data_IF_303205775031
#
_entry.id   IF_303205775031
#
_cell.length_a   1.000
_cell.length_b   1.000
_cell.length_c   1.000
_cell.angle_alpha   90.00
_cell.angle_beta   90.00
_cell.angle_gamma   90.00
#
_symmetry.space_group_name_H-M   'P 1'
#
loop_
_entity.id
_entity.type
_entity.pdbx_description
1 polymer ?
#
# COMPACT_ATOMS: atom_id res chain seq x y z
N UNK A 1 86.43 -39.45 -21.36
CA UNK A 1 86.64 -39.07 -20.01
C UNK A 1 85.47 -38.93 -19.27
N UNK A 2 84.76 -39.69 -18.59
CA UNK A 2 83.83 -39.51 -17.61
C UNK A 2 83.93 -38.73 -16.82
N UNK A 3 83.29 -37.65 -16.02
CA UNK A 3 83.24 -37.48 -14.80
C UNK A 3 81.96 -37.67 -14.22
N UNK A 4 81.76 -38.36 -12.85
CA UNK A 4 80.39 -38.75 -12.57
C UNK A 4 80.03 -37.41 -11.41
N UNK A 5 79.45 -37.17 -11.51
CA UNK A 5 79.00 -35.75 -10.14
C UNK A 5 77.83 -36.35 -9.37
N UNK A 6 78.36 -37.03 -8.12
CA UNK A 6 78.08 -37.89 -7.27
C UNK A 6 76.90 -37.25 -6.43
N UNK A 7 75.67 -37.30 -6.15
CA UNK A 7 74.57 -36.52 -6.00
C UNK A 7 74.41 -36.50 -4.09
N UNK A 8 74.38 -35.50 -3.32
CA UNK A 8 74.60 -35.76 -1.78
C UNK A 8 73.15 -35.66 -1.58
N UNK A 9 72.63 -36.72 -0.65
CA UNK A 9 71.19 -36.86 -0.29
C UNK A 9 71.05 -35.91 0.82
N UNK A 10 72.06 -35.37 1.50
CA UNK A 10 71.58 -34.51 2.66
C UNK A 10 71.34 -32.94 2.54
N UNK A 11 71.09 -32.27 1.19
CA UNK A 11 70.45 -31.08 1.32
C UNK A 11 69.28 -30.91 0.72
N UNK A 12 68.53 -32.34 0.50
CA UNK A 12 66.42 -32.72 0.83
C UNK A 12 66.41 -32.47 1.72
N UNK A 13 66.92 -33.85 2.32
CA UNK A 13 66.32 -33.98 4.03
C UNK A 13 66.01 -32.73 4.93
N UNK A 14 67.56 -31.51 4.88
CA UNK A 14 67.38 -30.21 5.27
C UNK A 14 66.58 -29.64 5.29
N UNK A 15 66.13 -28.97 3.68
CA UNK A 15 65.12 -28.65 3.35
C UNK A 15 63.79 -28.92 3.43
N UNK A 16 63.51 -30.02 3.85
CA UNK A 16 62.18 -30.92 3.98
C UNK A 16 61.53 -30.47 5.52
N UNK A 17 62.63 -30.70 6.62
CA UNK A 17 62.54 -30.83 8.28
C UNK A 17 62.43 -29.56 8.37
N UNK A 18 63.20 -28.27 7.42
CA UNK A 18 62.72 -26.91 7.76
C UNK A 18 61.46 -26.35 7.14
N UNK A 19 60.64 -26.95 5.96
CA UNK A 19 59.63 -26.60 5.63
C UNK A 19 58.42 -26.95 6.28
N UNK A 20 58.54 -28.29 7.15
CA UNK A 20 57.90 -28.96 7.81
C UNK A 20 57.54 -27.88 9.35
N UNK A 21 58.65 -27.81 9.78
CA UNK A 21 58.39 -26.40 10.87
C UNK A 21 58.06 -25.36 11.21
N UNK A 22 58.47 -24.66 9.93
CA UNK A 22 58.07 -23.53 9.37
C UNK A 22 56.71 -23.62 9.16
N UNK A 23 55.86 -24.97 8.79
CA UNK A 23 54.27 -24.95 8.20
C UNK A 23 53.74 -25.00 9.61
N UNK A 24 54.37 -25.78 10.67
CA UNK A 24 53.87 -25.92 12.02
C UNK A 24 53.57 -24.66 12.62
N UNK A 25 54.63 -24.12 12.75
CA UNK A 25 54.83 -22.56 13.61
C UNK A 25 53.95 -21.49 12.68
N UNK A 26 54.22 -21.79 11.66
CA UNK A 26 52.59 -20.90 10.67
C UNK A 26 50.96 -21.22 11.21
N UNK A 27 50.87 -22.90 11.63
CA UNK A 27 49.68 -22.96 12.27
C UNK A 27 48.96 -22.46 13.21
N UNK A 28 50.33 -22.46 14.32
CA UNK A 28 50.53 -22.26 15.73
C UNK A 28 49.99 -21.19 15.96
N UNK A 29 50.71 -19.84 14.86
CA UNK A 29 50.72 -18.54 15.38
C UNK A 29 49.43 -18.14 14.40
N UNK A 30 48.49 -18.85 13.20
CA UNK A 30 47.17 -18.68 12.97
C UNK A 30 46.17 -19.02 14.18
N UNK A 31 46.80 -19.95 14.33
CA UNK A 31 45.41 -20.81 15.50
C UNK A 31 45.62 -19.52 17.15
N UNK A 32 46.94 -19.23 17.65
CA UNK A 32 47.16 -17.96 18.57
C UNK A 32 46.13 -16.81 17.91
N UNK A 33 46.13 -16.54 16.78
CA UNK A 33 45.77 -15.17 16.33
C UNK A 33 44.33 -15.06 15.70
N UNK A 34 43.75 -16.16 15.03
CA UNK A 34 42.44 -16.51 14.88
C UNK A 34 41.46 -16.47 16.23
N UNK A 35 41.60 -16.99 17.58
CA UNK A 35 41.01 -17.34 18.78
C UNK A 35 40.43 -15.77 19.64
N UNK A 36 40.71 -14.82 18.89
CA UNK A 36 39.70 -13.61 19.56
C UNK A 36 38.24 -12.73 18.86
N UNK A 37 37.85 -13.53 18.26
CA UNK A 37 36.00 -12.91 17.78
C UNK A 37 35.65 -13.37 18.91
N UNK A 38 35.74 -12.44 19.80
CA UNK A 38 34.56 -13.25 20.82
C UNK A 38 33.16 -12.92 20.35
N UNK A 39 32.41 -13.59 20.90
CA UNK A 39 30.92 -14.18 19.98
C UNK A 39 30.71 -13.30 20.69
N UNK A 40 30.13 -11.87 20.09
CA UNK A 40 28.91 -10.68 20.38
C UNK A 40 27.91 -11.62 21.16
N UNK A 41 27.51 -11.01 22.36
CA UNK A 41 26.25 -12.11 22.71
C UNK A 41 24.98 -11.64 22.31
N UNK A 42 24.48 -13.20 21.77
CA UNK A 42 23.49 -12.92 20.93
C UNK A 42 22.08 -12.82 21.40
N UNK A 43 22.17 -11.16 21.61
CA UNK A 43 20.99 -10.63 22.31
C UNK A 43 19.68 -11.25 22.18
N UNK A 44 19.25 -12.00 23.08
CA UNK A 44 18.05 -13.10 22.86
C UNK A 44 16.55 -11.60 22.13
N UNK A 45 15.99 -11.44 20.74
CA UNK A 45 15.41 -11.02 20.40
C UNK A 45 13.97 -11.16 21.58
N UNK A 46 13.67 -10.19 21.95
CA UNK A 46 12.33 -9.37 22.79
C UNK A 46 11.41 -10.31 21.91
N UNK A 47 10.61 -10.35 22.45
CA UNK A 47 8.95 -11.31 22.10
C UNK A 47 8.46 -10.14 21.07
N UNK A 48 8.04 -9.96 20.06
CA UNK A 48 7.21 -8.68 19.27
C UNK A 48 5.90 -8.84 19.44
N UNK A 49 5.43 -7.77 20.66
CA UNK A 49 4.21 -7.39 21.27
C UNK A 49 3.28 -7.41 19.64
N UNK A 50 2.30 -8.25 20.07
CA UNK A 50 1.21 -8.72 18.99
C UNK A 50 1.02 -7.16 19.03
N UNK A 51 0.74 -6.71 17.47
CA UNK A 51 0.49 -4.89 16.89
C UNK A 51 -1.28 -5.57 16.40
N UNK A 52 -2.28 -4.71 17.07
CA UNK A 52 -3.19 -4.36 16.74
C UNK A 52 -3.62 -4.56 15.14
N UNK A 53 -4.70 -4.95 14.67
CA UNK A 53 -4.75 -4.61 13.53
C UNK A 53 -5.24 -3.36 12.53
N UNK A 54 -4.90 -3.23 11.58
CA UNK A 54 -5.39 -1.88 11.15
C UNK A 54 -6.49 -2.47 9.87
N UNK A 55 -8.41 -1.74 10.24
CA UNK A 55 -8.85 -1.66 9.75
C UNK A 55 -9.15 -1.16 8.68
N UNK A 56 -9.97 -1.34 7.37
CA UNK A 56 -9.84 -0.21 6.24
C UNK A 56 -11.61 -0.46 6.51
N UNK A 57 -11.91 1.00 6.64
CA UNK A 57 -13.20 1.42 6.62
C UNK A 57 -14.23 0.72 4.78
N UNK A 58 -15.13 0.09 5.54
CA UNK A 58 -15.69 -0.58 4.18
C UNK A 58 -16.23 0.65 2.96
N UNK A 59 -16.43 0.77 1.70
CA UNK A 59 -17.12 1.33 0.60
C UNK A 59 -18.62 1.61 1.70
N UNK A 60 -19.41 2.47 1.25
CA UNK A 60 -20.37 2.89 1.38
C UNK A 60 -21.06 1.52 0.99
N UNK A 61 -22.49 1.56 2.07
CA UNK A 61 -23.71 0.31 1.83
C UNK A 61 -24.07 0.99 0.59
N UNK A 62 -24.51 -0.27 -0.39
CA UNK A 62 -25.56 0.39 -1.56
C UNK A 62 -26.07 1.59 -1.55
N UNK A 63 -25.49 2.51 -2.29
CA UNK A 63 -26.16 3.84 -2.70
C UNK A 63 -27.70 3.54 -2.69
N UNK A 64 -28.32 4.33 -2.23
CA UNK A 64 -29.89 4.69 -2.61
C UNK A 64 -30.34 6.07 -2.84
N UNK A 65 -31.20 6.33 -3.78
CA UNK A 65 -31.18 7.90 -4.32
C UNK A 65 -32.26 8.32 -3.07
N UNK A 66 -32.16 9.68 -2.58
CA UNK A 66 -32.55 10.45 -1.67
C UNK A 66 -33.75 10.85 -3.16
N UNK A 67 -35.45 10.58 -2.27
CA UNK A 67 -36.68 11.28 -3.62
C UNK A 67 -36.65 12.49 -3.25
N UNK A 68 -36.07 13.02 -1.89
CA UNK A 68 -36.25 14.55 -1.48
C UNK A 68 -37.64 14.10 -1.18
N UNK A 69 -38.45 13.17 -0.54
CA UNK A 69 -39.89 13.15 0.13
C UNK A 69 -39.55 12.82 1.76
N UNK A 70 -40.17 12.67 2.37
CA UNK A 70 -40.92 12.33 3.43
C UNK A 70 -41.53 11.76 3.88
N UNK A 71 -41.62 10.70 4.85
CA UNK A 71 -42.74 9.45 5.04
C UNK A 71 -43.65 10.40 6.67
N UNK A 72 -44.71 9.93 7.03
CA UNK A 72 -45.68 10.26 7.83
C UNK A 72 -44.77 10.89 9.00
N UNK A 73 -44.01 10.05 9.39
CA UNK A 73 -42.66 10.17 10.41
C UNK A 73 -42.09 11.11 10.18
N UNK A 74 -41.52 11.72 9.25
CA UNK A 74 -40.61 12.70 8.52
C UNK A 74 -39.41 12.01 8.58
N UNK A 75 -39.38 10.88 7.98
CA UNK A 75 -37.97 10.02 7.68
C UNK A 75 -37.81 10.62 6.14
N UNK A 76 -36.64 10.39 5.48
CA UNK A 76 -36.67 10.74 4.14
C UNK A 76 -36.86 9.03 3.59
N UNK A 77 -37.60 9.25 2.55
CA UNK A 77 -37.90 8.08 1.51
C UNK A 77 -37.02 7.83 0.90
N UNK A 78 -36.09 6.59 0.13
CA UNK A 78 -34.61 6.55 -0.49
C UNK A 78 -35.34 5.64 -1.46
N UNK A 79 -35.06 5.60 -2.92
CA UNK A 79 -35.18 4.66 -3.49
C UNK A 79 -33.99 3.35 -4.01
N UNK A 80 -34.04 1.97 -4.23
CA UNK A 80 -32.74 1.34 -4.20
C UNK A 80 -32.59 1.92 -5.89
N UNK A 81 -31.38 1.75 -6.70
CA UNK A 81 -31.03 1.42 -7.68
C UNK A 81 -31.85 0.76 -8.98
N UNK A 82 -32.09 -0.34 -8.77
CA UNK A 82 -33.28 -1.63 -8.83
C UNK A 82 -34.53 -1.19 -9.41
N UNK A 83 -35.50 0.04 -8.58
CA UNK A 83 -35.96 0.71 -9.08
C UNK A 83 -36.96 0.65 -10.02
N UNK A 84 -35.32 1.55 -10.56
CA UNK A 84 -35.71 1.70 -11.90
C UNK A 84 -35.27 0.61 -13.16
N UNK A 85 -33.92 0.17 -12.28
CA UNK A 85 -33.22 -0.05 -13.43
C UNK A 85 -33.69 -2.11 -13.92
N UNK A 86 -34.97 -2.07 -12.93
CA UNK A 86 -35.32 -3.54 -13.18
C UNK A 86 -36.56 -3.15 -14.54
N UNK A 87 -36.55 -2.07 -15.09
CA UNK A 87 -37.57 -2.10 -16.02
C UNK A 87 -36.95 -1.82 -17.54
N UNK A 88 -35.67 -1.01 -17.46
CA UNK A 88 -34.82 -0.33 -18.18
C UNK A 88 -33.70 -1.03 -18.72
N UNK A 89 -33.42 -0.94 -20.42
CA UNK A 89 -32.62 -1.86 -21.00
C UNK A 89 -31.04 -1.10 -20.45
N UNK A 90 -30.11 -1.81 -19.97
CA UNK A 90 -28.78 -0.90 -20.05
C UNK A 90 -28.19 -0.68 -21.53
N UNK A 91 -27.23 0.56 -21.44
CA UNK A 91 -26.27 1.18 -22.17
C UNK A 91 -25.56 0.71 -22.43
N UNK A 92 -24.44 -0.23 -23.08
CA UNK A 92 -23.64 -0.86 -22.91
C UNK A 92 -21.83 0.31 -23.49
N UNK A 93 -22.73 1.13 -24.07
CA UNK A 93 -21.79 1.84 -25.03
C UNK A 93 -21.88 3.45 -24.52
N UNK A 94 -22.31 3.79 -23.34
CA UNK A 94 -22.66 4.98 -22.32
C UNK A 94 -21.51 4.99 -21.36
N UNK A 95 -20.19 6.17 -22.17
CA UNK A 95 -18.96 6.68 -21.42
C UNK A 95 -19.24 8.12 -21.01
N UNK A 96 -20.69 9.04 -21.14
CA UNK A 96 -20.43 10.30 -20.34
C UNK A 96 -22.04 10.31 -19.55
N UNK A 97 -21.81 11.64 -18.60
CA UNK A 97 -23.35 11.84 -18.33
C UNK A 97 -23.72 12.80 -19.03
N UNK A 98 -23.91 13.71 -20.04
CA UNK A 98 -24.43 14.58 -20.51
C UNK A 98 -25.66 14.09 -20.75
N UNK A 99 -25.96 13.28 -21.41
CA UNK A 99 -27.58 12.98 -21.68
C UNK A 99 -28.31 12.11 -20.84
N UNK A 100 -27.33 11.65 -19.29
CA UNK A 100 -28.17 11.26 -18.20
C UNK A 100 -29.34 12.01 -17.87
N UNK A 101 -30.72 11.62 -17.58
CA UNK A 101 -31.52 12.26 -16.83
C UNK A 101 -32.19 11.99 -15.19
N UNK A 102 -33.26 12.28 -14.83
CA UNK A 102 -33.34 11.82 -13.35
C UNK A 102 -32.66 11.73 -12.35
N UNK A 103 -32.14 10.74 -11.72
CA UNK A 103 -31.49 10.61 -10.26
C UNK A 103 -30.07 10.68 -11.17
N UNK A 104 -29.35 11.01 -12.20
CA UNK A 104 -28.64 10.59 -12.34
C UNK A 104 -27.86 12.71 -13.28
N UNK A 105 -28.96 13.34 -13.19
CA UNK A 105 -28.41 15.20 -13.81
C UNK A 105 -27.08 15.18 -12.70
N UNK A 106 -26.49 16.15 -13.61
CA UNK A 106 -26.01 17.26 -12.79
C UNK A 106 -24.11 16.60 -12.25
N UNK A 107 -24.67 14.90 -12.84
CA UNK A 107 -23.54 14.02 -12.24
C UNK A 107 -21.86 14.56 -13.21
N UNK A 108 -20.93 14.59 -12.76
CA UNK A 108 -19.63 15.12 -13.52
C UNK A 108 -18.91 13.27 -14.02
N UNK A 109 -18.68 13.24 -14.97
CA UNK A 109 -17.64 12.06 -15.42
C UNK A 109 -16.73 12.24 -16.42
N UNK A 110 -15.24 11.67 -15.73
CA UNK A 110 -13.70 11.77 -15.79
C UNK A 110 -13.13 10.84 -15.71
N UNK A 111 -13.35 8.96 -16.48
CA UNK A 111 -12.37 8.22 -16.24
C UNK A 111 -12.59 7.71 -17.95
N UNK A 112 -11.82 8.48 -18.75
CA UNK A 112 -11.55 8.28 -19.82
C UNK A 112 -12.92 7.88 -21.16
N UNK A 113 -12.24 6.56 -22.05
CA UNK A 113 -13.30 5.95 -22.20
C UNK A 113 -14.32 4.68 -21.47
N UNK A 114 -13.45 4.70 -20.48
CA UNK A 114 -14.37 3.45 -19.69
C UNK A 114 -15.83 4.00 -19.82
N UNK A 115 -16.95 2.73 -19.88
CA UNK A 115 -18.51 3.07 -19.91
C UNK A 115 -18.79 2.80 -18.60
N UNK A 116 -20.01 3.20 -17.82
CA UNK A 116 -20.83 3.46 -16.80
C UNK A 116 -20.24 1.57 -16.34
N UNK A 117 -20.80 1.07 -17.28
CA UNK A 117 -21.30 -0.93 -17.06
C UNK A 117 -19.60 -1.41 -17.54
N UNK A 118 -18.71 -0.55 -17.51
CA UNK A 118 -17.24 -1.21 -16.77
C UNK A 118 -17.38 -1.23 -15.40
N UNK A 119 -17.93 -0.70 -14.42
CA UNK A 119 -17.83 -0.97 -13.24
C UNK A 119 -19.65 -1.17 -12.46
N UNK A 120 -20.07 -0.77 -13.32
CA UNK A 120 -21.78 -0.98 -12.55
C UNK A 120 -22.65 -2.83 -13.02
N UNK A 121 -23.03 -3.33 -12.48
CA UNK A 121 -23.19 -4.57 -12.85
C UNK A 121 -24.67 -4.44 -13.52
N UNK A 122 -24.65 -4.72 -15.20
CA UNK A 122 -26.00 -4.28 -15.96
C UNK A 122 -27.25 -5.49 -15.71
N UNK A 123 -27.15 -6.08 -14.82
CA UNK A 123 -27.94 -7.20 -14.48
C UNK A 123 -28.65 -6.94 -12.83
N UNK A 124 -27.95 -6.23 -11.95
CA UNK A 124 -28.09 -5.75 -10.88
C UNK A 124 -27.49 -4.45 -10.35
N UNK A 125 -28.09 -3.44 -10.53
CA UNK A 125 -27.76 -1.95 -10.63
C UNK A 125 -27.26 -2.05 -8.85
N UNK A 126 -27.89 -2.81 -8.15
CA UNK A 126 -27.28 -2.50 -6.58
C UNK A 126 -26.72 -3.52 -6.32
N UNK A 127 -25.20 -4.09 -7.40
CA UNK A 127 -24.10 -4.11 -7.16
C UNK A 127 -23.39 -3.91 -8.47
N UNK A 128 -21.33 -3.71 -8.26
CA UNK A 128 -20.66 -3.98 -9.27
C UNK A 128 -20.07 -5.01 -9.94
N UNK A 129 -19.43 -4.79 -10.34
CA UNK A 129 -18.70 -6.13 -11.48
C UNK A 129 -17.43 -5.82 -11.54
N UNK A 130 -16.60 -6.83 -11.66
CA UNK A 130 -15.23 -7.15 -11.90
C UNK A 130 -15.17 -6.99 -13.37
N UNK A 131 -14.01 -6.94 -14.35
CA UNK A 131 -13.52 -7.15 -15.92
C UNK A 131 -14.43 -8.70 -16.10
N UNK A 132 -14.27 -9.61 -15.09
CA UNK A 132 -14.40 -11.16 -15.47
C UNK A 132 -16.12 -11.09 -15.39
N UNK A 133 -16.63 -10.67 -14.94
CA UNK A 133 -18.16 -10.02 -14.95
C UNK A 133 -18.74 -10.96 -13.32
N UNK A 134 -17.81 -11.08 -12.57
CA UNK A 134 -17.84 -11.27 -11.52
C UNK A 134 -18.88 -9.86 -10.23
N UNK A 135 -19.65 -10.14 -9.58
CA UNK A 135 -20.24 -9.37 -8.81
C UNK A 135 -19.56 -8.64 -7.52
N UNK A 136 -19.92 -7.35 -7.30
CA UNK A 136 -18.93 -7.08 -6.17
C UNK A 136 -19.59 -5.96 -5.57
N UNK A 137 -19.92 -6.32 -4.08
CA UNK A 137 -20.76 -5.48 -3.20
C UNK A 137 -20.12 -4.01 -3.16
N UNK A 138 -21.06 -2.55 -3.44
CA UNK A 138 -20.79 -1.35 -2.97
C UNK A 138 -19.19 -1.52 -1.74
N UNK A 139 -19.53 -2.11 -0.63
CA UNK A 139 -18.42 -2.24 0.88
C UNK A 139 -17.10 -2.55 -0.16
N UNK A 140 -17.21 -3.34 -0.91
CA UNK A 140 -15.85 -4.36 -1.85
C UNK A 140 -14.87 -3.52 -2.81
N UNK A 141 -15.52 -2.11 -3.11
CA UNK A 141 -15.15 -1.31 -4.15
C UNK A 141 -13.69 -0.99 -4.61
N UNK A 142 -12.93 -1.26 -3.26
CA UNK A 142 -11.56 -1.41 -3.57
C UNK A 142 -10.93 -2.62 -4.17
N UNK A 143 -11.80 -3.62 -4.38
CA UNK A 143 -11.88 -4.54 -5.27
C UNK A 143 -11.29 -4.14 -6.77
N UNK A 144 -12.21 -3.63 -7.03
CA UNK A 144 -12.99 -3.16 -8.31
C UNK A 144 -11.93 -2.10 -8.87
N UNK A 145 -11.51 -1.38 -8.04
CA UNK A 145 -10.32 -0.25 -8.35
C UNK A 145 -9.15 -0.71 -8.68
N UNK A 146 -8.75 -2.07 -8.24
CA UNK A 146 -7.51 -2.40 -8.16
C UNK A 146 -7.23 -2.98 -9.38
N UNK A 147 -8.08 -3.23 -9.76
CA UNK A 147 -7.85 -3.52 -11.28
C UNK A 147 -7.34 -3.00 -12.33
N UNK A 148 -7.36 -1.60 -12.47
CA UNK A 148 -6.81 -0.72 -12.97
C UNK A 148 -5.85 0.45 -12.51
N UNK A 149 -5.74 0.65 -11.00
CA UNK A 149 -4.92 1.17 -10.44
C UNK A 149 -4.35 0.86 -9.10
N UNK A 150 -3.35 -0.27 -9.65
CA UNK A 150 -2.24 -1.70 -9.25
C UNK A 150 -1.48 -0.80 -8.00
N UNK A 151 -0.79 0.22 -8.93
CA UNK A 151 0.28 1.00 -8.50
C UNK A 151 -0.54 1.68 -6.74
N UNK A 152 -1.50 2.22 -6.88
CA UNK A 152 -2.25 3.02 -5.95
C UNK A 152 -2.70 1.74 -5.14
N UNK A 153 -3.19 0.81 -5.25
CA UNK A 153 -3.90 -0.04 -4.67
C UNK A 153 -2.35 -0.40 -4.04
N UNK A 154 -0.92 -1.03 -4.71
CA UNK A 154 0.07 -1.32 -3.76
C UNK A 154 -0.01 -0.31 -2.73
N UNK A 155 0.65 1.11 -3.00
CA UNK A 155 0.74 2.03 -2.28
C UNK A 155 0.11 2.37 -0.71
N UNK A 156 -1.38 2.32 -1.37
CA UNK A 156 -2.14 2.01 -0.42
C UNK A 156 -2.13 0.75 0.75
N UNK A 157 -2.16 -0.23 0.38
CA UNK A 157 -1.36 -1.54 0.99
C UNK A 157 0.14 -1.21 2.08
N UNK A 158 1.04 -0.54 1.79
CA UNK A 158 2.03 0.14 2.14
C UNK A 158 1.83 1.24 3.08
N UNK A 159 0.98 1.68 3.38
CA UNK A 159 0.29 2.52 3.98
C UNK A 159 0.33 3.83 3.48
N UNK A 160 0.54 4.47 2.34
CA UNK A 160 0.87 5.96 1.94
C UNK A 160 -0.35 6.47 1.75
N UNK A 161 -1.75 5.98 1.29
CA UNK A 161 -3.04 6.79 1.07
C UNK A 161 -4.07 6.44 2.77
N UNK A 162 -5.64 6.67 2.18
CA UNK A 162 -5.99 6.39 3.08
C UNK A 162 -6.12 6.79 4.45
N UNK A 163 -6.22 8.29 4.69
CA UNK A 163 -6.04 8.81 5.96
C UNK A 163 -6.58 7.85 6.74
N UNK A 164 -5.66 8.45 8.38
CA UNK A 164 -5.77 6.89 9.44
C UNK A 164 -6.03 7.89 10.43
N UNK A 165 -7.02 7.31 11.49
CA UNK A 165 -7.28 7.56 12.35
C UNK A 165 -7.39 6.41 13.78
N UNK A 166 -6.49 6.55 14.64
CA UNK A 166 -5.86 5.99 15.82
C UNK A 166 -4.88 5.77 16.11
N UNK A 167 -4.32 4.96 16.46
CA UNK A 167 -2.83 4.95 17.37
C UNK A 167 -1.70 4.77 16.18
N UNK A 168 -0.58 5.16 16.15
CA UNK A 168 0.78 5.18 15.11
C UNK A 168 0.91 3.86 15.47
N UNK A 169 1.33 3.80 16.53
CA UNK A 169 2.13 2.66 17.90
C UNK A 169 1.06 1.52 17.58
N UNK A 170 1.26 0.11 16.91
CA UNK A 170 -0.02 -0.70 16.98
C UNK A 170 -0.08 -1.82 18.03
N UNK A 171 1.95 -1.15 18.88
CA UNK A 171 1.58 -2.07 20.12
C UNK A 171 0.85 -1.38 21.45
N UNK A 172 0.14 -0.35 21.14
CA UNK A 172 -0.99 0.23 22.19
C UNK A 172 -1.83 0.88 21.53
N UNK A 173 -2.39 0.21 20.18
CA UNK A 173 -4.09 0.54 20.04
C UNK A 173 -4.51 0.25 18.73
N UNK A 174 -5.75 -0.32 18.07
CA UNK A 174 -5.91 -0.40 16.70
C UNK A 174 -5.72 1.09 15.91
N UNK A 175 -5.74 0.79 14.66
CA UNK A 175 -5.62 1.93 13.87
C UNK A 175 -7.08 1.81 12.45
N UNK A 176 -7.29 2.24 12.40
CA UNK A 176 -8.82 2.57 11.13
C UNK A 176 -7.84 3.33 9.67
N UNK A 177 -8.05 2.92 8.76
CA UNK A 177 -7.86 3.64 7.30
C UNK A 177 -9.21 3.71 6.85
N UNK A 178 -9.38 4.78 5.85
CA UNK A 178 -10.32 5.94 4.69
C UNK A 178 -10.19 4.72 3.83
N UNK A 179 -11.01 4.08 3.08
CA UNK A 179 -11.19 3.52 1.49
C UNK A 179 -11.13 4.78 0.26
N UNK A 180 -10.80 4.23 -0.64
CA UNK A 180 -10.77 5.47 -1.57
C UNK A 180 -11.58 6.18 -1.85
N UNK A 181 -13.35 5.73 -1.74
CA UNK A 181 -14.06 6.43 -2.35
C UNK A 181 -14.81 7.36 -1.00
N UNK A 182 -14.00 7.36 0.23
CA UNK A 182 -14.31 8.45 1.53
C UNK A 182 -13.85 9.50 1.28
N UNK A 183 -12.86 9.76 -0.30
CA UNK A 183 -12.38 10.61 -0.58
C UNK A 183 -12.16 11.30 -2.07
N UNK A 184 -12.21 10.11 -2.36
CA UNK A 184 -12.50 10.68 -4.54
C UNK A 184 -13.63 10.15 -4.65
N UNK A 185 -14.41 11.21 -5.67
CA UNK A 185 -15.89 10.88 -6.23
C UNK A 185 -14.99 9.75 -7.22
N UNK A 186 -15.39 7.90 -6.97
CA UNK A 186 -15.62 7.08 -8.22
C UNK A 186 -16.12 7.61 -9.46
N UNK A 187 -16.93 8.57 -9.92
CA UNK A 187 -17.10 9.13 -11.39
C UNK A 187 -16.16 10.15 -12.06
N UNK A 188 -15.17 10.59 -10.96
CA UNK A 188 -14.39 11.78 -10.77
C UNK A 188 -13.25 11.81 -10.21
N UNK A 189 -12.67 10.74 -10.23
CA UNK A 189 -11.21 10.54 -8.93
C UNK A 189 -9.97 11.65 -9.19
N UNK A 190 -9.94 12.43 -9.34
CA UNK A 190 -8.98 13.65 -9.51
C UNK A 190 -9.32 14.14 -8.52
N UNK A 191 -8.35 14.46 -7.80
CA UNK A 191 -8.68 15.83 -6.58
C UNK A 191 -8.19 16.94 -7.70
N UNK A 192 -9.36 18.03 -7.31
CA UNK A 192 -9.17 19.44 -8.10
C UNK A 192 -7.73 20.26 -7.12
N UNK A 193 -7.28 21.09 -8.58
CA UNK A 193 -5.87 21.48 -7.75
C UNK A 193 -6.39 22.77 -6.75
N UNK A 194 -5.81 22.40 -5.85
CA UNK A 194 -5.87 23.70 -4.86
C UNK A 194 -5.08 24.94 -4.72
N UNK A 195 -5.30 25.84 -4.94
CA UNK A 195 -4.24 26.97 -4.14
C UNK A 195 -3.86 26.90 -2.73
N UNK A 196 -2.38 26.80 -2.56
CA UNK A 196 -1.57 26.09 -1.19
C UNK A 196 -2.31 27.65 -0.27
N UNK A 197 -2.93 27.56 1.06
CA UNK A 197 -3.61 28.74 1.65
C UNK A 197 -2.28 29.04 3.04
N UNK A 198 -1.33 30.05 1.76
CA UNK A 198 -0.53 30.81 2.61
C UNK A 198 1.12 29.81 3.30
N UNK A 199 2.27 30.14 2.89
CA UNK A 199 2.91 28.97 3.68
C UNK A 199 2.89 28.81 4.90
N UNK A 200 3.39 27.44 5.33
CA UNK A 200 3.50 27.42 7.04
C UNK A 200 4.21 28.66 7.65
N UNK A 201 3.78 28.95 8.61
CA UNK A 201 4.51 29.87 10.02
C UNK A 201 5.74 29.42 10.23
N UNK A 202 6.82 29.02 9.99
CA UNK A 202 7.84 28.67 10.52
C UNK A 202 7.90 29.36 11.70
N UNK A 203 8.64 29.25 12.79
CA UNK A 203 9.87 30.19 14.03
C UNK A 203 11.09 30.94 13.47
N UNK A 204 11.49 30.28 11.61
CA UNK A 204 12.35 31.37 11.72
C UNK A 204 11.84 32.54 10.62
N UNK A 205 10.90 32.46 9.55
CA UNK A 205 10.24 33.45 9.39
C UNK A 205 9.27 34.18 9.98
N UNK A 206 9.16 34.29 11.51
CA UNK A 206 8.31 35.17 12.10
C UNK A 206 9.82 35.71 13.07
N UNK A 207 9.94 36.83 12.74
CA UNK A 207 10.80 37.94 14.08
C UNK A 207 9.90 37.92 14.96
N UNK A 208 11.31 37.34 16.18
CA UNK A 208 10.23 37.34 17.77
C UNK A 208 10.19 38.70 17.82
N UNK A 209 9.21 39.49 18.03
CA UNK A 209 8.93 40.66 18.40
C UNK A 209 8.63 40.76 19.48
N UNK A 210 9.01 40.87 20.68
CA UNK A 210 8.33 40.68 22.29
C UNK A 210 7.17 41.65 22.19
N UNK A 211 6.01 40.59 22.98
CA UNK A 211 5.17 41.69 23.23
C UNK A 211 5.26 42.90 24.01
N UNK A 212 4.61 44.00 23.48
CA UNK A 212 4.66 45.45 23.96
C UNK A 212 3.51 45.12 25.31
N UNK A 213 4.12 44.88 26.51
CA UNK A 213 3.27 45.57 27.53
C UNK A 213 2.93 46.53 28.01
#
# INVERSE_FOLDING_TARGET
MSRLLKQHPSLAWIALVGFATLCSLAVVWAQKNLGAAESAPVMKSRPKAEKHLVAIKPGPPTPRLDTGLKDAQGRAITAACSTCHSTTTPNTMRNTAHDLFQAHRGLSYAHGNLTCLSCHNAKDYDALHLADGRSVAFPDVMTLCAQCHGTAMRDYLHGSHGGMNGHWDLSKGPRVRNNCVNCHDPHHPEFPLVRPVLPPRDRISVPNVPAEH
#
